data_IF_664101210743
#
_entry.id   IF_664101210743
#
_cell.length_a   1.000
_cell.length_b   1.000
_cell.length_c   1.000
_cell.angle_alpha   90.00
_cell.angle_beta   90.00
_cell.angle_gamma   90.00
#
_symmetry.space_group_name_H-M   'P 1'
#
loop_
_entity.id
_entity.type
_entity.pdbx_description
1 polymer ?
2 non-polymer ?
3 non-polymer ?
4 water ?
#
# COMPACT_ATOMS: atom_id res chain seq x y z
N UNK A 29 27.81 12.00 5.66
CA UNK A 29 27.68 10.94 6.65
C UNK A 29 26.36 10.19 6.47
N UNK A 30 26.25 9.04 7.12
CA UNK A 30 25.07 8.19 7.02
C UNK A 30 23.92 8.68 7.92
N UNK A 31 22.70 8.85 7.37
CA UNK A 31 21.60 9.28 8.26
C UNK A 31 21.14 8.18 9.22
N UNK A 32 20.58 8.59 10.36
CA UNK A 32 20.00 7.60 11.30
C UNK A 32 19.03 6.70 10.56
N UNK A 33 19.06 5.42 10.90
CA UNK A 33 18.06 4.49 10.41
C UNK A 33 17.73 3.48 11.49
N UNK A 34 16.51 2.92 11.45
CA UNK A 34 16.12 1.96 12.48
C UNK A 34 16.95 0.69 12.38
N UNK A 35 17.32 0.15 13.53
CA UNK A 35 18.17 -1.04 13.59
C UNK A 35 17.41 -2.30 14.00
N UNK A 36 16.21 -2.11 14.53
CA UNK A 36 15.34 -3.19 14.95
C UNK A 36 13.93 -2.71 14.81
N UNK A 37 12.97 -3.63 14.84
CA UNK A 37 11.60 -3.27 14.51
C UNK A 37 11.01 -2.20 15.48
N UNK A 38 11.39 -2.22 16.76
CA UNK A 38 10.82 -1.24 17.68
C UNK A 38 11.36 0.18 17.42
N UNK A 39 12.47 0.29 16.68
CA UNK A 39 12.99 1.61 16.34
C UNK A 39 12.05 2.38 15.42
N UNK A 40 11.08 1.71 14.79
CA UNK A 40 10.11 2.39 13.95
C UNK A 40 9.24 3.31 14.81
N UNK A 41 9.22 3.09 16.13
CA UNK A 41 8.56 4.05 17.04
C UNK A 41 9.13 5.45 16.86
N UNK A 42 10.39 5.55 16.45
CA UNK A 42 11.04 6.86 16.43
C UNK A 42 10.87 7.60 15.13
N UNK A 43 10.54 6.87 14.08
CA UNK A 43 10.40 7.55 12.81
C UNK A 43 8.97 7.50 12.34
N UNK A 44 8.20 6.51 12.79
CA UNK A 44 6.81 6.40 12.35
C UNK A 44 5.98 7.58 12.84
N UNK A 45 6.47 8.28 13.87
CA UNK A 45 5.78 9.46 14.39
C UNK A 45 6.23 10.79 13.75
N UNK A 46 7.27 10.75 12.91
CA UNK A 46 7.82 11.95 12.26
C UNK A 46 6.93 12.36 11.08
N UNK A 47 5.66 12.50 11.41
CA UNK A 47 4.64 12.72 10.41
C UNK A 47 4.74 14.13 9.84
N UNK A 48 4.78 14.21 8.51
CA UNK A 48 4.89 15.47 7.81
C UNK A 48 3.52 16.10 7.56
N UNK A 49 2.51 15.27 7.48
CA UNK A 49 1.13 15.73 7.30
C UNK A 49 0.21 14.74 7.98
N UNK A 50 -0.46 15.17 9.05
CA UNK A 50 -1.29 14.27 9.84
C UNK A 50 -2.56 13.90 9.08
N UNK A 51 -3.10 12.72 9.40
CA UNK A 51 -4.21 12.17 8.65
C UNK A 51 -5.46 13.03 8.76
N UNK A 52 -5.52 13.87 9.80
CA UNK A 52 -6.65 14.77 9.97
C UNK A 52 -6.55 16.03 9.12
N UNK A 53 -5.38 16.24 8.52
CA UNK A 53 -5.12 17.45 7.72
C UNK A 53 -5.57 17.26 6.29
N UNK A 54 -6.88 17.31 6.08
CA UNK A 54 -7.45 16.97 4.78
C UNK A 54 -7.07 18.00 3.72
N UNK A 55 -6.85 17.50 2.50
CA UNK A 55 -6.60 18.34 1.35
C UNK A 55 -7.79 19.25 1.08
N UNK A 56 -7.55 20.44 0.56
CA UNK A 56 -8.63 21.37 0.31
C UNK A 56 -9.74 20.78 -0.57
N UNK A 57 -9.37 19.90 -1.48
CA UNK A 57 -10.35 19.33 -2.40
C UNK A 57 -10.92 18.00 -1.91
N UNK A 58 -10.63 17.64 -0.67
CA UNK A 58 -11.16 16.41 -0.09
C UNK A 58 -12.68 16.46 0.06
N UNK A 59 -13.39 15.38 -0.28
CA UNK A 59 -14.85 15.39 -0.13
C UNK A 59 -15.29 15.62 1.31
N UNK A 60 -14.42 15.32 2.27
CA UNK A 60 -14.74 15.52 3.68
C UNK A 60 -14.24 16.86 4.25
N UNK A 61 -13.73 17.74 3.41
CA UNK A 61 -13.07 18.96 3.89
C UNK A 61 -13.96 19.85 4.76
N UNK A 62 -15.25 19.90 4.45
CA UNK A 62 -16.22 20.72 5.21
C UNK A 62 -17.12 19.88 6.11
N UNK A 63 -16.77 18.61 6.26
CA UNK A 63 -17.58 17.67 7.01
C UNK A 63 -16.97 17.53 8.41
N UNK A 64 -17.51 18.29 9.37
CA UNK A 64 -16.91 18.32 10.70
C UNK A 64 -16.96 16.98 11.42
N UNK A 65 -18.03 16.22 11.22
CA UNK A 65 -18.10 14.88 11.80
C UNK A 65 -17.01 13.96 11.25
N UNK A 66 -16.78 13.99 9.94
CA UNK A 66 -15.74 13.18 9.31
C UNK A 66 -14.37 13.63 9.80
N UNK A 67 -14.18 14.94 9.94
CA UNK A 67 -12.89 15.45 10.42
C UNK A 67 -12.59 14.97 11.82
N UNK A 68 -13.60 14.96 12.69
CA UNK A 68 -13.41 14.48 14.05
C UNK A 68 -13.08 13.00 14.04
N UNK A 69 -13.73 12.25 13.17
CA UNK A 69 -13.45 10.83 13.00
C UNK A 69 -12.02 10.60 12.53
N UNK A 70 -11.55 11.43 11.60
CA UNK A 70 -10.18 11.29 11.12
C UNK A 70 -9.16 11.65 12.22
N UNK A 71 -9.50 12.61 13.07
CA UNK A 71 -8.64 12.91 14.22
C UNK A 71 -8.56 11.73 15.19
N UNK A 72 -9.71 11.07 15.41
CA UNK A 72 -9.73 9.85 16.20
C UNK A 72 -8.76 8.80 15.66
N UNK A 73 -8.82 8.54 14.35
CA UNK A 73 -7.93 7.53 13.77
C UNK A 73 -6.45 7.95 13.84
N UNK A 74 -6.18 9.23 13.61
CA UNK A 74 -4.80 9.65 13.60
C UNK A 74 -4.22 9.56 15.01
N UNK A 75 -5.01 9.93 16.01
CA UNK A 75 -4.54 9.80 17.39
C UNK A 75 -4.26 8.33 17.80
N UNK A 76 -5.09 7.39 17.36
CA UNK A 76 -4.85 5.97 17.62
C UNK A 76 -3.48 5.56 17.10
N UNK A 77 -3.16 6.00 15.90
CA UNK A 77 -1.88 5.66 15.30
C UNK A 77 -0.73 6.37 16.04
N UNK A 78 -0.92 7.63 16.39
CA UNK A 78 0.15 8.36 17.09
C UNK A 78 0.50 7.72 18.42
N UNK A 79 -0.50 7.18 19.09
CA UNK A 79 -0.31 6.60 20.43
C UNK A 79 0.15 5.14 20.42
N UNK A 80 0.10 4.51 19.24
CA UNK A 80 0.57 3.14 19.07
C UNK A 80 2.08 3.02 19.28
N UNK A 81 2.50 1.96 19.95
CA UNK A 81 3.93 1.65 20.10
C UNK A 81 4.14 0.21 19.71
N UNK A 82 5.27 -0.08 19.08
CA UNK A 82 5.54 -1.46 18.69
C UNK A 82 5.37 -2.43 19.87
N UNK A 83 4.69 -3.56 19.63
CA UNK A 83 4.40 -4.54 20.68
C UNK A 83 2.93 -4.48 21.08
N UNK A 84 2.31 -3.32 20.92
CA UNK A 84 0.89 -3.15 21.21
C UNK A 84 0.09 -3.98 20.21
N UNK A 85 -1.04 -4.56 20.64
CA UNK A 85 -2.07 -5.00 19.70
C UNK A 85 -2.61 -3.75 18.99
N UNK A 86 -2.84 -3.83 17.70
CA UNK A 86 -3.36 -2.65 17.01
C UNK A 86 -4.79 -2.42 17.50
N UNK A 87 -5.11 -1.21 17.98
CA UNK A 87 -6.45 -0.96 18.52
C UNK A 87 -7.57 -1.36 17.58
N UNK A 88 -8.58 -2.05 18.12
CA UNK A 88 -9.71 -2.47 17.32
C UNK A 88 -10.66 -1.31 17.25
N UNK A 89 -11.32 -1.17 16.10
CA UNK A 89 -12.19 -0.04 15.87
C UNK A 89 -13.59 -0.53 15.61
N UNK A 90 -14.59 0.15 16.17
CA UNK A 90 -15.95 -0.15 15.79
C UNK A 90 -16.33 0.73 14.62
N UNK A 91 -16.36 0.16 13.42
CA UNK A 91 -16.71 0.96 12.26
C UNK A 91 -18.20 1.29 12.23
N UNK A 92 -18.54 2.44 11.66
CA UNK A 92 -19.95 2.86 11.64
C UNK A 92 -20.69 2.16 10.50
N UNK A 93 -22.02 2.17 10.54
CA UNK A 93 -22.82 1.60 9.46
C UNK A 93 -22.46 2.24 8.11
N UNK A 94 -22.26 3.56 8.12
CA UNK A 94 -21.87 4.27 6.92
C UNK A 94 -20.51 3.80 6.37
N UNK A 95 -19.52 3.67 7.26
CA UNK A 95 -18.20 3.19 6.89
C UNK A 95 -18.28 1.79 6.30
N UNK A 96 -19.07 0.92 6.92
CA UNK A 96 -19.17 -0.43 6.43
C UNK A 96 -19.86 -0.49 5.07
N UNK A 97 -20.86 0.35 4.87
CA UNK A 97 -21.53 0.46 3.58
C UNK A 97 -20.57 0.91 2.47
N UNK A 98 -19.71 1.90 2.77
CA UNK A 98 -18.70 2.33 1.81
C UNK A 98 -17.76 1.19 1.43
N UNK A 99 -17.23 0.52 2.45
CA UNK A 99 -16.42 -0.68 2.22
C UNK A 99 -17.16 -1.71 1.33
N UNK A 100 -18.41 -2.02 1.66
CA UNK A 100 -19.16 -3.01 0.92
C UNK A 100 -19.31 -2.64 -0.54
N UNK A 101 -19.53 -1.37 -0.81
CA UNK A 101 -19.74 -0.90 -2.18
C UNK A 101 -18.48 -1.11 -3.01
N UNK A 102 -17.35 -0.72 -2.45
CA UNK A 102 -16.04 -0.88 -3.08
C UNK A 102 -15.70 -2.36 -3.26
N UNK A 103 -15.91 -3.12 -2.18
CA UNK A 103 -15.61 -4.55 -2.13
C UNK A 103 -16.37 -5.32 -3.21
N UNK A 104 -17.66 -5.03 -3.35
CA UNK A 104 -18.47 -5.75 -4.33
C UNK A 104 -18.02 -5.54 -5.76
N UNK A 105 -17.78 -4.28 -6.11
CA UNK A 105 -17.46 -3.93 -7.48
C UNK A 105 -16.06 -4.40 -7.86
N UNK A 106 -15.09 -4.20 -6.96
CA UNK A 106 -13.73 -4.68 -7.23
C UNK A 106 -13.67 -6.21 -7.37
N UNK A 107 -14.42 -6.95 -6.55
CA UNK A 107 -14.34 -8.41 -6.62
C UNK A 107 -14.89 -8.99 -7.92
N UNK A 108 -15.74 -8.23 -8.60
CA UNK A 108 -16.18 -8.67 -9.92
C UNK A 108 -15.04 -8.61 -10.95
N UNK A 109 -14.07 -7.73 -10.70
CA UNK A 109 -13.00 -7.47 -11.68
C UNK A 109 -11.75 -8.29 -11.42
N UNK A 110 -11.48 -8.59 -10.16
CA UNK A 110 -10.23 -9.27 -9.82
C UNK A 110 -9.95 -10.58 -10.63
N UNK A 111 -10.96 -11.45 -10.86
CA UNK A 111 -10.65 -12.69 -11.60
C UNK A 111 -10.06 -12.46 -12.97
N UNK A 112 -10.49 -11.42 -13.66
CA UNK A 112 -9.98 -11.15 -15.01
C UNK A 112 -8.84 -10.15 -15.06
N UNK A 113 -8.54 -9.50 -13.93
CA UNK A 113 -7.54 -8.43 -13.92
C UNK A 113 -6.30 -8.69 -13.06
N UNK A 114 -6.48 -9.34 -11.91
CA UNK A 114 -5.42 -9.44 -10.90
C UNK A 114 -4.46 -10.59 -11.18
N UNK A 115 -3.21 -10.45 -10.70
CA UNK A 115 -2.23 -11.50 -10.88
C UNK A 115 -2.62 -12.75 -10.07
N UNK A 116 -1.99 -13.86 -10.39
CA UNK A 116 -2.40 -15.14 -9.81
C UNK A 116 -2.12 -15.18 -8.33
N UNK A 117 -1.05 -14.51 -7.90
CA UNK A 117 -0.71 -14.50 -6.47
C UNK A 117 -1.77 -13.76 -5.65
N UNK A 118 -2.30 -12.67 -6.21
CA UNK A 118 -3.38 -11.95 -5.57
C UNK A 118 -4.61 -12.86 -5.41
N UNK A 119 -4.97 -13.55 -6.48
CA UNK A 119 -6.19 -14.36 -6.49
C UNK A 119 -6.05 -15.59 -5.59
N UNK A 120 -4.83 -16.09 -5.44
CA UNK A 120 -4.60 -17.21 -4.53
C UNK A 120 -4.83 -16.81 -3.06
N UNK A 121 -4.42 -15.60 -2.68
CA UNK A 121 -4.46 -15.23 -1.28
C UNK A 121 -5.75 -14.56 -0.83
N UNK A 122 -6.46 -13.92 -1.75
CA UNK A 122 -7.74 -13.28 -1.39
C UNK A 122 -8.74 -14.23 -0.65
N UNK A 123 -8.95 -15.47 -1.11
CA UNK A 123 -9.90 -16.34 -0.38
C UNK A 123 -9.44 -16.74 1.02
N UNK A 124 -8.13 -16.79 1.22
CA UNK A 124 -7.60 -17.06 2.55
C UNK A 124 -7.99 -15.94 3.52
N UNK A 125 -8.05 -14.71 3.02
CA UNK A 125 -8.42 -13.56 3.87
C UNK A 125 -9.90 -13.53 4.21
N UNK A 126 -10.74 -13.97 3.30
CA UNK A 126 -12.16 -14.12 3.62
C UNK A 126 -12.37 -15.17 4.69
N UNK A 127 -11.58 -16.24 4.65
CA UNK A 127 -11.75 -17.33 5.59
C UNK A 127 -11.23 -16.96 6.98
N UNK A 128 -10.05 -16.34 7.03
CA UNK A 128 -9.39 -16.14 8.31
C UNK A 128 -9.48 -14.73 8.90
N UNK A 129 -9.76 -13.72 8.07
CA UNK A 129 -9.73 -12.35 8.58
C UNK A 129 -11.03 -11.59 8.41
N UNK A 130 -12.08 -12.28 7.98
CA UNK A 130 -13.41 -11.68 7.96
C UNK A 130 -13.66 -10.71 6.83
N UNK A 131 -13.00 -10.93 5.69
CA UNK A 131 -13.26 -10.11 4.50
C UNK A 131 -14.64 -10.49 3.96
N UNK A 132 -15.62 -9.62 4.15
CA UNK A 132 -16.96 -9.81 3.65
C UNK A 132 -17.52 -8.47 3.31
N UNK A 133 -18.57 -8.45 2.50
CA UNK A 133 -19.21 -7.20 2.12
C UNK A 133 -19.69 -6.40 3.33
N UNK A 134 -20.15 -7.08 4.38
CA UNK A 134 -20.73 -6.34 5.50
C UNK A 134 -19.82 -6.32 6.73
N UNK A 135 -18.52 -6.50 6.51
CA UNK A 135 -17.57 -6.48 7.61
C UNK A 135 -16.23 -5.92 7.16
N UNK A 136 -15.75 -4.88 7.84
CA UNK A 136 -14.38 -4.39 7.60
C UNK A 136 -13.43 -5.13 8.53
N UNK A 137 -12.41 -5.80 7.96
CA UNK A 137 -11.43 -6.56 8.73
C UNK A 137 -10.68 -5.64 9.71
N UNK A 138 -10.35 -6.14 10.89
CA UNK A 138 -9.51 -5.38 11.82
C UNK A 138 -8.03 -5.53 11.46
N UNK A 139 -7.28 -4.43 11.55
CA UNK A 139 -5.85 -4.46 11.23
C UNK A 139 -5.10 -5.48 12.08
N UNK A 140 -5.47 -5.63 13.34
CA UNK A 140 -4.78 -6.58 14.19
C UNK A 140 -4.92 -8.00 13.67
N UNK A 141 -6.12 -8.36 13.23
CA UNK A 141 -6.34 -9.71 12.68
C UNK A 141 -5.55 -9.93 11.39
N UNK A 142 -5.52 -8.94 10.52
CA UNK A 142 -4.77 -9.05 9.29
C UNK A 142 -3.26 -9.11 9.58
N UNK A 143 -2.82 -8.30 10.54
CA UNK A 143 -1.41 -8.34 10.93
C UNK A 143 -1.00 -9.73 11.42
N UNK A 144 -1.83 -10.34 12.25
CA UNK A 144 -1.52 -11.68 12.76
C UNK A 144 -1.48 -12.72 11.64
N UNK A 145 -2.40 -12.60 10.69
CA UNK A 145 -2.39 -13.48 9.51
C UNK A 145 -1.09 -13.33 8.72
N UNK A 146 -0.68 -12.09 8.44
CA UNK A 146 0.55 -11.86 7.68
C UNK A 146 1.78 -12.34 8.42
N UNK A 147 1.80 -12.20 9.74
CA UNK A 147 2.97 -12.62 10.52
C UNK A 147 3.20 -14.11 10.34
N UNK A 148 2.11 -14.86 10.32
CA UNK A 148 2.22 -16.32 10.16
C UNK A 148 2.62 -16.71 8.72
N UNK A 149 2.16 -15.95 7.73
CA UNK A 149 2.38 -16.33 6.33
C UNK A 149 3.75 -15.93 5.79
N UNK A 150 4.17 -14.69 6.10
CA UNK A 150 5.40 -14.13 5.53
C UNK A 150 6.22 -13.32 6.51
N UNK A 151 5.75 -13.24 7.75
CA UNK A 151 6.44 -12.40 8.72
C UNK A 151 6.14 -10.92 8.55
N UNK A 152 5.29 -10.54 7.61
CA UNK A 152 4.85 -9.14 7.54
C UNK A 152 3.91 -8.82 8.68
N UNK A 153 3.89 -7.55 9.04
CA UNK A 153 3.01 -7.03 10.06
C UNK A 153 2.60 -5.65 9.67
N UNK A 154 1.57 -5.17 10.36
CA UNK A 154 1.01 -3.86 10.09
C UNK A 154 1.30 -2.90 11.25
N UNK A 155 1.58 -1.65 10.90
CA UNK A 155 1.60 -0.57 11.88
C UNK A 155 0.65 0.51 11.43
N UNK A 156 -0.31 0.92 12.30
CA UNK A 156 -1.17 2.05 11.93
C UNK A 156 -0.36 3.33 11.86
N UNK A 157 -0.62 4.12 10.84
CA UNK A 157 0.21 5.30 10.62
C UNK A 157 -0.65 6.56 10.68
N UNK A 158 -0.07 7.60 11.29
CA UNK A 158 -0.81 8.81 11.65
C UNK A 158 -0.81 9.88 10.57
N UNK A 159 -0.16 9.59 9.44
CA UNK A 159 -0.17 10.51 8.31
C UNK A 159 0.92 10.18 7.34
N UNK A 160 1.21 11.14 6.47
CA UNK A 160 2.26 11.05 5.47
C UNK A 160 3.64 11.13 6.10
N UNK A 161 4.53 10.21 5.72
CA UNK A 161 5.90 10.15 6.19
C UNK A 161 6.85 10.48 5.05
N UNK A 162 8.07 10.92 5.36
CA UNK A 162 9.07 10.98 4.31
C UNK A 162 9.24 9.61 3.65
N UNK A 163 9.67 9.58 2.39
CA UNK A 163 9.92 8.26 1.79
C UNK A 163 10.94 7.45 2.56
N UNK A 164 11.93 8.10 3.17
CA UNK A 164 12.90 7.37 3.97
C UNK A 164 12.22 6.64 5.13
N UNK A 165 11.37 7.34 5.86
CA UNK A 165 10.73 6.73 7.03
C UNK A 165 9.69 5.68 6.62
N UNK A 166 8.95 5.96 5.55
CA UNK A 166 7.96 5.00 5.09
C UNK A 166 8.61 3.70 4.60
N UNK A 167 9.62 3.82 3.73
CA UNK A 167 10.30 2.62 3.24
C UNK A 167 11.07 1.87 4.33
N UNK A 168 11.53 2.57 5.36
CA UNK A 168 12.29 1.87 6.38
C UNK A 168 11.46 0.80 7.06
N UNK A 169 10.15 1.00 7.12
CA UNK A 169 9.29 -0.02 7.69
C UNK A 169 9.44 -1.35 6.97
N UNK A 170 9.52 -1.29 5.65
CA UNK A 170 9.60 -2.51 4.86
C UNK A 170 10.83 -3.35 5.23
N UNK A 171 11.89 -2.70 5.70
CA UNK A 171 13.09 -3.47 6.05
C UNK A 171 12.83 -4.47 7.16
N UNK A 172 11.81 -4.22 7.98
CA UNK A 172 11.46 -5.09 9.11
C UNK A 172 10.14 -5.79 8.81
N UNK A 173 9.79 -5.82 7.53
CA UNK A 173 8.52 -6.39 7.05
C UNK A 173 7.35 -5.76 7.79
N UNK A 174 7.40 -4.44 7.94
CA UNK A 174 6.31 -3.67 8.55
C UNK A 174 5.72 -2.79 7.49
N UNK A 175 4.41 -2.90 7.30
CA UNK A 175 3.73 -2.03 6.37
C UNK A 175 2.96 -0.98 7.16
N UNK A 176 3.26 0.29 6.89
CA UNK A 176 2.58 1.44 7.50
C UNK A 176 1.24 1.62 6.82
N UNK A 177 0.17 1.46 7.60
CA UNK A 177 -1.20 1.33 7.06
C UNK A 177 -2.16 2.34 7.62
N UNK A 178 -2.98 2.93 6.76
CA UNK A 178 -4.07 3.81 7.23
C UNK A 178 -5.25 2.96 7.73
N UNK A 179 -5.98 3.50 8.73
CA UNK A 179 -6.98 2.72 9.43
C UNK A 179 -8.40 3.26 9.18
N UNK A 180 -8.48 4.49 8.71
CA UNK A 180 -9.77 5.14 8.43
C UNK A 180 -10.36 4.70 7.10
N UNK A 181 -11.62 5.02 6.88
CA UNK A 181 -12.32 4.72 5.65
C UNK A 181 -12.50 6.02 4.86
N UNK A 182 -12.38 5.93 3.53
CA UNK A 182 -12.69 7.04 2.65
C UNK A 182 -14.08 7.62 2.89
N UNK A 183 -14.24 8.89 2.55
CA UNK A 183 -15.50 9.57 2.71
C UNK A 183 -16.62 8.89 1.87
N UNK A 184 -17.79 8.78 2.46
CA UNK A 184 -18.88 8.01 1.85
C UNK A 184 -19.48 8.62 0.58
N UNK A 185 -19.24 9.90 0.34
CA UNK A 185 -19.82 10.55 -0.82
C UNK A 185 -19.18 10.09 -2.13
N UNK A 186 -17.97 9.56 -2.06
CA UNK A 186 -17.29 9.09 -3.27
C UNK A 186 -16.56 7.78 -2.99
N UNK A 187 -17.32 6.67 -2.93
CA UNK A 187 -16.78 5.36 -2.60
C UNK A 187 -15.73 4.85 -3.60
N UNK A 188 -15.84 5.23 -4.87
CA UNK A 188 -15.04 4.55 -5.89
C UNK A 188 -13.73 5.26 -6.22
N UNK A 189 -13.62 6.52 -5.84
CA UNK A 189 -12.41 7.26 -6.11
C UNK A 189 -11.84 8.02 -4.92
N UNK A 190 -10.53 7.91 -4.73
CA UNK A 190 -9.81 8.75 -3.81
C UNK A 190 -8.31 8.80 -4.17
N UNK A 191 -7.68 9.98 -4.09
CA UNK A 191 -6.24 10.14 -4.32
C UNK A 191 -5.41 9.96 -3.06
N UNK A 192 -6.07 9.60 -1.97
CA UNK A 192 -5.47 9.47 -0.68
C UNK A 192 -5.54 7.99 -0.28
N UNK A 193 -4.53 7.46 0.40
CA UNK A 193 -4.70 6.09 0.89
C UNK A 193 -5.80 6.03 1.95
N UNK A 194 -6.50 4.90 2.04
CA UNK A 194 -7.44 4.63 3.12
C UNK A 194 -7.38 3.15 3.40
N UNK A 195 -8.18 2.69 4.35
CA UNK A 195 -8.01 1.31 4.78
C UNK A 195 -8.57 0.33 3.73
N UNK A 196 -9.49 0.77 2.88
CA UNK A 196 -9.98 -0.08 1.80
C UNK A 196 -8.81 -0.41 0.87
N UNK A 197 -7.99 0.58 0.56
CA UNK A 197 -6.79 0.40 -0.25
C UNK A 197 -5.80 -0.52 0.41
N UNK A 198 -5.57 -0.34 1.70
CA UNK A 198 -4.61 -1.21 2.39
C UNK A 198 -5.07 -2.67 2.36
N UNK A 199 -6.34 -2.88 2.66
CA UNK A 199 -6.83 -4.24 2.89
C UNK A 199 -7.09 -4.99 1.60
N UNK A 200 -7.62 -4.31 0.60
CA UNK A 200 -7.92 -4.93 -0.69
C UNK A 200 -6.75 -4.80 -1.66
N UNK A 201 -5.94 -3.77 -1.54
CA UNK A 201 -4.87 -3.62 -2.49
C UNK A 201 -3.57 -4.24 -2.05
N UNK A 202 -3.14 -3.98 -0.82
CA UNK A 202 -1.80 -4.38 -0.38
C UNK A 202 -1.74 -5.75 0.28
N UNK A 203 -2.66 -6.00 1.20
CA UNK A 203 -2.52 -7.19 2.05
C UNK A 203 -2.47 -8.55 1.32
N UNK A 204 -3.29 -8.78 0.25
CA UNK A 204 -3.20 -10.10 -0.39
C UNK A 204 -1.82 -10.37 -0.97
N UNK A 205 -1.07 -9.36 -1.41
CA UNK A 205 0.27 -9.61 -1.93
C UNK A 205 1.33 -9.68 -0.84
N UNK A 206 1.12 -8.97 0.27
CA UNK A 206 2.07 -9.10 1.39
C UNK A 206 2.02 -10.51 1.95
N UNK A 207 0.94 -11.25 1.66
CA UNK A 207 0.83 -12.64 2.09
C UNK A 207 1.59 -13.61 1.20
N UNK A 208 2.19 -13.12 0.12
CA UNK A 208 2.89 -13.98 -0.82
C UNK A 208 4.40 -13.90 -0.58
N UNK A 209 5.05 -15.03 -0.29
CA UNK A 209 6.46 -14.92 0.09
C UNK A 209 7.37 -14.21 -0.94
N UNK A 210 7.21 -14.47 -2.23
CA UNK A 210 8.07 -13.81 -3.23
C UNK A 210 7.90 -12.30 -3.22
N UNK A 211 6.67 -11.85 -3.06
CA UNK A 211 6.38 -10.43 -3.03
C UNK A 211 6.86 -9.82 -1.73
N UNK A 212 6.70 -10.53 -0.62
CA UNK A 212 7.21 -10.04 0.67
C UNK A 212 8.72 -9.85 0.63
N UNK A 213 9.45 -10.77 -0.01
CA UNK A 213 10.90 -10.63 -0.09
C UNK A 213 11.26 -9.42 -0.98
N UNK A 214 10.58 -9.30 -2.13
CA UNK A 214 10.76 -8.13 -2.99
C UNK A 214 10.59 -6.81 -2.22
N UNK A 215 9.48 -6.72 -1.47
CA UNK A 215 9.18 -5.49 -0.73
C UNK A 215 10.21 -5.22 0.37
N UNK A 216 10.55 -6.27 1.13
CA UNK A 216 11.53 -6.09 2.18
C UNK A 216 12.83 -5.55 1.62
N UNK A 217 13.26 -6.05 0.46
CA UNK A 217 14.54 -5.62 -0.09
C UNK A 217 14.53 -4.16 -0.54
N UNK A 218 13.35 -3.62 -0.85
CA UNK A 218 13.27 -2.17 -1.11
C UNK A 218 13.60 -1.45 0.20
N UNK A 219 12.98 -1.88 1.29
CA UNK A 219 13.26 -1.28 2.58
C UNK A 219 14.70 -1.42 3.00
N UNK A 220 15.27 -2.61 2.85
CA UNK A 220 16.65 -2.83 3.28
C UNK A 220 17.63 -1.96 2.48
N UNK A 221 17.39 -1.85 1.18
CA UNK A 221 18.22 -0.98 0.34
C UNK A 221 18.13 0.48 0.78
N UNK A 222 17.00 0.89 1.33
CA UNK A 222 16.83 2.31 1.67
C UNK A 222 17.54 2.70 2.97
N UNK A 223 17.80 1.73 3.84
CA UNK A 223 18.31 2.05 5.17
C UNK A 223 19.66 2.74 5.11
N UNK A 224 19.71 3.99 5.57
CA UNK A 224 20.96 4.76 5.61
C UNK A 224 21.39 5.18 4.21
N UNK A 225 20.53 5.03 3.22
CA UNK A 225 20.91 5.42 1.85
C UNK A 225 20.91 6.94 1.67
N UNK A 226 21.56 7.44 0.61
CA UNK A 226 21.53 8.86 0.31
C UNK A 226 20.09 9.32 0.03
N UNK A 227 19.84 10.61 0.15
CA UNK A 227 18.53 11.16 -0.20
C UNK A 227 18.21 10.81 -1.65
N UNK A 228 19.20 10.94 -2.53
CA UNK A 228 19.01 10.62 -3.95
C UNK A 228 18.60 9.16 -4.14
N UNK A 229 19.29 8.26 -3.45
CA UNK A 229 18.96 6.84 -3.54
C UNK A 229 17.56 6.50 -3.01
N UNK A 230 17.20 7.09 -1.88
CA UNK A 230 15.87 6.89 -1.32
C UNK A 230 14.80 7.33 -2.31
N UNK A 231 14.99 8.48 -2.96
CA UNK A 231 13.98 8.95 -3.91
C UNK A 231 13.80 7.99 -5.08
N UNK A 232 14.91 7.48 -5.61
CA UNK A 232 14.83 6.52 -6.70
C UNK A 232 14.15 5.21 -6.27
N UNK A 233 14.48 4.74 -5.07
CA UNK A 233 13.84 3.54 -4.53
C UNK A 233 12.34 3.77 -4.35
N UNK A 234 11.96 4.97 -3.94
CA UNK A 234 10.55 5.28 -3.75
C UNK A 234 9.81 5.27 -5.08
N UNK A 235 10.44 5.75 -6.16
CA UNK A 235 9.81 5.74 -7.45
C UNK A 235 9.66 4.30 -7.94
N UNK A 236 10.69 3.47 -7.73
CA UNK A 236 10.58 2.06 -8.10
C UNK A 236 9.46 1.34 -7.31
N UNK A 237 9.34 1.67 -6.02
CA UNK A 237 8.26 1.17 -5.17
C UNK A 237 6.91 1.56 -5.76
N UNK A 238 6.78 2.81 -6.15
CA UNK A 238 5.54 3.34 -6.69
C UNK A 238 5.10 2.56 -7.92
N UNK A 239 6.03 2.28 -8.83
CA UNK A 239 5.67 1.67 -10.10
C UNK A 239 5.70 0.14 -10.08
N UNK A 240 5.88 -0.44 -8.89
CA UNK A 240 5.71 -1.88 -8.68
C UNK A 240 4.61 -2.12 -7.64
N UNK A 241 4.96 -1.93 -6.36
CA UNK A 241 4.04 -2.17 -5.26
C UNK A 241 2.73 -1.40 -5.38
N UNK A 242 2.75 -0.14 -5.83
CA UNK A 242 1.50 0.63 -5.91
C UNK A 242 0.85 0.54 -7.30
N UNK A 243 1.63 0.58 -8.39
CA UNK A 243 1.01 0.60 -9.72
C UNK A 243 1.57 -0.40 -10.74
N UNK A 244 2.15 -1.49 -10.25
CA UNK A 244 2.75 -2.50 -11.10
C UNK A 244 1.80 -3.36 -11.90
N UNK A 245 2.27 -3.75 -13.07
CA UNK A 245 1.66 -4.79 -13.89
C UNK A 245 2.63 -5.94 -13.96
N UNK A 246 2.14 -7.15 -14.15
CA UNK A 246 3.08 -8.23 -14.45
C UNK A 246 2.59 -9.06 -15.62
N UNK A 247 3.49 -9.84 -16.20
CA UNK A 247 3.13 -10.70 -17.32
C UNK A 247 3.12 -12.15 -16.85
N UNK A 248 1.97 -12.80 -16.97
CA UNK A 248 1.81 -14.19 -16.53
C UNK A 248 1.11 -14.98 -17.59
N UNK A 249 1.71 -16.12 -17.97
CA UNK A 249 1.23 -16.95 -19.05
C UNK A 249 0.87 -16.12 -20.28
N UNK A 250 1.71 -15.13 -20.59
CA UNK A 250 1.52 -14.31 -21.79
C UNK A 250 0.53 -13.16 -21.62
N UNK A 251 -0.15 -13.12 -20.48
CA UNK A 251 -1.17 -12.11 -20.22
C UNK A 251 -0.67 -10.99 -19.31
N UNK A 252 -1.13 -9.77 -19.56
CA UNK A 252 -0.90 -8.66 -18.64
C UNK A 252 -1.88 -8.71 -17.47
N UNK A 253 -1.33 -8.69 -16.25
CA UNK A 253 -2.16 -8.70 -15.04
C UNK A 253 -1.74 -7.57 -14.10
N UNK A 254 -2.56 -7.29 -13.10
CA UNK A 254 -2.29 -6.19 -12.18
C UNK A 254 -1.81 -6.68 -10.82
N UNK A 255 -0.72 -6.10 -10.29
CA UNK A 255 -0.38 -6.37 -8.89
C UNK A 255 -0.25 -5.11 -8.02
N UNK A 256 -0.26 -3.94 -8.65
CA UNK A 256 -0.14 -2.70 -7.88
C UNK A 256 -1.38 -2.41 -7.03
N UNK A 257 -1.14 -2.11 -5.74
CA UNK A 257 -2.22 -1.93 -4.76
C UNK A 257 -3.12 -0.73 -5.08
N UNK A 258 -2.52 0.33 -5.63
CA UNK A 258 -3.25 1.52 -6.04
C UNK A 258 -4.22 1.24 -7.19
N UNK A 259 -3.85 0.31 -8.07
CA UNK A 259 -4.76 -0.15 -9.12
C UNK A 259 -5.84 -1.07 -8.54
N UNK A 260 -5.39 -1.99 -7.68
CA UNK A 260 -6.30 -3.00 -7.14
C UNK A 260 -7.39 -2.41 -6.25
N UNK A 261 -7.23 -1.16 -5.81
CA UNK A 261 -8.31 -0.54 -5.03
C UNK A 261 -8.97 0.62 -5.75
N UNK A 262 -8.71 0.78 -7.05
CA UNK A 262 -9.32 1.87 -7.83
C UNK A 262 -10.04 1.28 -9.04
N UNK A 263 -11.37 1.21 -8.98
CA UNK A 263 -12.10 0.47 -10.01
C UNK A 263 -11.84 1.05 -11.41
N UNK A 264 -11.80 2.37 -11.52
CA UNK A 264 -11.64 3.02 -12.81
C UNK A 264 -10.25 2.79 -13.38
N UNK A 265 -9.21 2.91 -12.55
CA UNK A 265 -7.86 2.78 -13.11
C UNK A 265 -7.48 1.31 -13.31
N UNK A 266 -8.07 0.42 -12.51
CA UNK A 266 -7.87 -1.01 -12.71
C UNK A 266 -8.32 -1.43 -14.10
N UNK A 267 -9.50 -0.97 -14.48
CA UNK A 267 -10.00 -1.23 -15.83
C UNK A 267 -9.12 -0.56 -16.87
N UNK A 268 -8.71 0.67 -16.60
CA UNK A 268 -7.93 1.43 -17.56
C UNK A 268 -6.57 0.74 -17.85
N UNK A 269 -5.93 0.24 -16.80
CA UNK A 269 -4.57 -0.26 -16.93
C UNK A 269 -4.52 -1.46 -17.89
N UNK A 270 -5.59 -2.26 -17.96
CA UNK A 270 -5.57 -3.41 -18.87
C UNK A 270 -6.39 -3.17 -20.12
N UNK A 271 -6.76 -1.91 -20.36
CA UNK A 271 -7.37 -1.53 -21.62
C UNK A 271 -6.25 -1.30 -22.64
N UNK A 272 -6.60 -1.16 -23.90
CA UNK A 272 -5.60 -0.86 -24.91
C UNK A 272 -5.17 0.59 -24.89
N UNK A 273 -5.73 1.34 -23.95
CA UNK A 273 -5.56 2.79 -23.94
C UNK A 273 -4.40 3.24 -23.07
N UNK A 274 -3.78 2.30 -22.36
CA UNK A 274 -2.67 2.62 -21.48
C UNK A 274 -1.32 2.35 -22.11
N UNK A 275 -0.39 3.26 -21.91
CA UNK A 275 1.00 3.04 -22.31
C UNK A 275 1.68 2.14 -21.29
N UNK A 276 2.33 1.08 -21.77
CA UNK A 276 3.05 0.15 -20.88
C UNK A 276 4.49 -0.04 -21.35
N UNK A 277 5.41 -0.13 -20.39
CA UNK A 277 6.84 -0.27 -20.65
C UNK A 277 7.40 -1.38 -19.77
N UNK A 278 8.51 -2.00 -20.16
CA UNK A 278 9.06 -3.00 -19.25
C UNK A 278 9.62 -2.36 -17.99
N UNK A 279 9.43 -3.02 -16.85
CA UNK A 279 10.06 -2.56 -15.62
C UNK A 279 11.59 -2.63 -15.77
N UNK A 280 12.25 -1.52 -15.50
CA UNK A 280 13.69 -1.40 -15.66
C UNK A 280 14.13 -0.22 -14.80
N UNK A 281 14.63 -0.50 -13.59
CA UNK A 281 14.81 0.54 -12.57
C UNK A 281 15.50 1.80 -13.07
N UNK A 282 16.55 1.69 -13.89
CA UNK A 282 17.26 2.88 -14.34
C UNK A 282 16.38 3.79 -15.21
N UNK A 283 15.36 3.20 -15.84
CA UNK A 283 14.42 3.98 -16.65
C UNK A 283 13.19 4.35 -15.80
N UNK A 284 12.67 3.38 -15.07
CA UNK A 284 11.50 3.60 -14.24
C UNK A 284 11.70 4.75 -13.24
N UNK A 285 12.90 4.87 -12.69
CA UNK A 285 13.11 5.86 -11.62
C UNK A 285 13.09 7.29 -12.17
N UNK A 286 13.12 7.44 -13.49
CA UNK A 286 13.00 8.75 -14.12
C UNK A 286 11.56 9.23 -14.29
N UNK A 287 10.61 8.33 -14.11
CA UNK A 287 9.21 8.65 -14.36
C UNK A 287 8.58 9.40 -13.19
N UNK A 288 7.85 10.48 -13.48
CA UNK A 288 7.07 11.20 -12.47
C UNK A 288 5.93 10.35 -11.91
N UNK A 289 5.75 10.36 -10.59
CA UNK A 289 4.60 9.66 -9.98
C UNK A 289 3.42 10.62 -9.92
N UNK A 290 2.31 10.28 -10.59
CA UNK A 290 1.16 11.18 -10.62
C UNK A 290 0.17 10.87 -9.49
N UNK A 291 -0.51 11.89 -8.98
CA UNK A 291 -1.33 11.76 -7.77
C UNK A 291 -2.84 11.84 -8.04
N UNK A 292 -3.26 12.84 -8.79
CA UNK A 292 -4.69 13.13 -8.95
C UNK A 292 -5.27 12.69 -10.29
N UNK A 293 -4.50 11.93 -11.06
CA UNK A 293 -4.92 11.41 -12.36
C UNK A 293 -4.46 9.98 -12.50
N UNK A 294 -4.96 9.28 -13.51
CA UNK A 294 -4.35 8.01 -13.94
C UNK A 294 -2.87 8.24 -14.19
N UNK A 295 -2.06 7.19 -14.03
CA UNK A 295 -0.67 7.26 -14.45
C UNK A 295 -0.55 7.44 -15.97
N UNK A 296 0.53 8.07 -16.42
CA UNK A 296 0.79 8.23 -17.86
C UNK A 296 1.39 6.94 -18.46
N UNK A 297 2.03 6.16 -17.61
CA UNK A 297 2.65 4.91 -18.05
C UNK A 297 2.62 3.90 -16.91
N UNK A 298 2.50 2.63 -17.27
CA UNK A 298 2.62 1.53 -16.31
C UNK A 298 3.82 0.69 -16.68
N UNK A 299 4.46 0.08 -15.68
CA UNK A 299 5.62 -0.77 -15.91
C UNK A 299 5.30 -2.23 -15.65
N UNK A 300 5.70 -3.08 -16.59
CA UNK A 300 5.42 -4.50 -16.53
C UNK A 300 6.63 -5.28 -16.04
N UNK A 301 6.45 -5.98 -14.92
CA UNK A 301 7.47 -6.87 -14.38
C UNK A 301 7.23 -8.26 -14.95
N UNK A 302 8.29 -9.03 -15.18
CA UNK A 302 8.11 -10.37 -15.72
C UNK A 302 7.60 -11.33 -14.64
N UNK A 303 8.06 -11.10 -13.41
CA UNK A 303 7.65 -11.86 -12.24
C UNK A 303 8.15 -11.11 -11.02
N UNK A 304 7.68 -11.45 -9.83
CA UNK A 304 8.22 -10.83 -8.63
C UNK A 304 9.69 -11.22 -8.44
N UNK A 305 10.05 -12.44 -8.82
CA UNK A 305 11.43 -12.89 -8.73
C UNK A 305 12.32 -12.03 -9.63
N UNK A 306 11.85 -11.77 -10.84
CA UNK A 306 12.65 -11.00 -11.77
C UNK A 306 12.73 -9.53 -11.35
N UNK A 307 11.64 -8.96 -10.86
CA UNK A 307 11.66 -7.58 -10.38
C UNK A 307 12.68 -7.46 -9.25
N UNK A 308 12.68 -8.44 -8.36
CA UNK A 308 13.61 -8.49 -7.25
C UNK A 308 15.07 -8.51 -7.72
N UNK A 309 15.36 -9.35 -8.73
CA UNK A 309 16.72 -9.42 -9.29
C UNK A 309 17.13 -8.09 -9.93
N UNK A 310 16.21 -7.45 -10.65
CA UNK A 310 16.52 -6.18 -11.29
C UNK A 310 16.80 -5.10 -10.25
N UNK A 311 16.08 -5.11 -9.13
CA UNK A 311 16.34 -4.13 -8.08
C UNK A 311 17.68 -4.39 -7.40
N UNK A 312 18.06 -5.66 -7.25
CA UNK A 312 19.37 -5.99 -6.69
C UNK A 312 20.49 -5.38 -7.55
N UNK A 313 20.36 -5.53 -8.86
CA UNK A 313 21.38 -5.00 -9.78
C UNK A 313 21.41 -3.48 -9.69
N UNK A 314 20.23 -2.86 -9.61
CA UNK A 314 20.10 -1.41 -9.54
C UNK A 314 20.65 -0.81 -8.24
N UNK A 315 20.33 -1.41 -7.11
CA UNK A 315 20.78 -0.89 -5.82
C UNK A 315 22.29 -0.86 -5.68
N UNK A 316 22.97 -1.81 -6.32
CA UNK A 316 24.43 -1.77 -6.34
C UNK A 316 24.97 -0.48 -6.95
N UNK A 317 24.24 0.08 -7.90
CA UNK A 317 24.71 1.26 -8.63
C UNK A 317 24.43 2.60 -7.94
N UNK A 318 23.54 2.62 -6.96
CA UNK A 318 23.13 3.89 -6.35
C UNK A 318 23.53 4.00 -4.88
N UNK A 319 24.00 2.90 -4.30
CA UNK A 319 24.57 2.95 -2.95
C UNK A 319 26.09 2.94 -3.03
#
# INVERSE_FOLDING_TARGET
MKHHHHHHHGAAGTSLYKKAGENLYFQGSVPWFPKKISDLDHCANRVLMYGSELDADHPGFKDNVYRKRRKYFADLAMNYKHGDPIPKVEFTEEEIKTWGTVFQELNKLYPTHACREYLKNLPLLSKYCGYREDNIPQLEDVSNFLKERTGFSIRPVAGYLSPRDFLSGLAFRVFHCTQYVRHSSDPFYTPEPDTCHELLGHVPLLAEPSFAQFSQEIGLASLGASEEAVQKLATCYFFTVEFGLCKQDGQLRVFGAGLLSSISELKHALSGHAKVKPFDPKITCKQECLITTFQDVYFVSESFEDAKEKMREFTKTIKRPFGVKY
#
